data_IF_852762409600
#
_entry.id   IF_852762409600
#
_cell.length_a   1.000
_cell.length_b   1.000
_cell.length_c   1.000
_cell.angle_alpha   90.00
_cell.angle_beta   90.00
_cell.angle_gamma   90.00
#
_symmetry.space_group_name_H-M   'P 1'
#
loop_
_entity.id
_entity.type
_entity.pdbx_description
1 polymer ?
#
# COMPACT_ATOMS: atom_id res chain seq x y z
N UNK A 1 27.42 16.44 15.43
CA UNK A 1 27.43 17.04 13.34
C UNK A 1 25.69 16.22 12.93
N UNK A 2 24.75 15.43 13.35
CA UNK A 2 23.55 15.26 12.72
C UNK A 2 22.70 16.23 13.56
N UNK A 3 23.05 16.71 14.74
CA UNK A 3 22.24 17.96 15.62
C UNK A 3 22.78 19.21 14.89
N UNK A 4 23.50 19.38 14.31
CA UNK A 4 23.94 20.96 13.52
C UNK A 4 23.29 20.73 12.44
N UNK A 5 23.27 19.75 11.42
CA UNK A 5 22.43 19.56 10.64
C UNK A 5 20.38 19.43 10.86
N UNK A 6 20.14 19.13 11.67
CA UNK A 6 19.04 19.04 12.61
C UNK A 6 18.54 20.54 12.33
N UNK A 7 19.18 21.52 13.82
CA UNK A 7 18.97 22.92 13.75
C UNK A 7 18.89 23.79 12.36
N UNK A 8 20.11 23.35 11.70
CA UNK A 8 20.11 24.23 10.17
C UNK A 8 18.37 23.73 9.43
N UNK A 9 18.21 22.68 9.80
CA UNK A 9 17.00 22.15 9.16
C UNK A 9 15.74 23.37 10.08
N UNK A 10 15.55 23.08 11.37
CA UNK A 10 14.32 23.85 11.92
C UNK A 10 14.19 25.17 12.05
N UNK A 11 15.10 26.16 11.52
CA UNK A 11 15.41 27.81 11.70
C UNK A 11 14.41 27.71 9.83
N UNK A 12 12.98 27.00 9.60
CA UNK A 12 12.50 27.66 8.36
C UNK A 12 11.51 28.75 8.91
N UNK A 13 11.84 29.82 8.83
CA UNK A 13 11.36 31.32 9.47
C UNK A 13 10.97 31.77 7.65
N UNK A 14 9.94 31.78 7.09
CA UNK A 14 9.13 32.24 5.96
C UNK A 14 9.16 31.77 4.47
N UNK A 15 8.26 31.56 3.90
CA UNK A 15 8.01 31.49 2.38
C UNK A 15 8.77 31.46 1.37
N UNK A 16 10.07 31.54 1.50
CA UNK A 16 11.11 31.05 0.51
C UNK A 16 12.33 30.68 1.61
N UNK A 17 12.19 29.00 2.01
CA UNK A 17 13.01 28.71 2.75
C UNK A 17 14.95 28.34 2.70
N UNK A 18 14.90 29.37 2.81
CA UNK A 18 16.55 29.44 3.06
C UNK A 18 16.95 28.62 4.52
N UNK A 19 17.98 27.89 4.21
CA UNK A 19 17.69 27.22 5.88
C UNK A 19 18.89 27.95 6.69
N UNK A 20 19.27 27.59 7.58
CA UNK A 20 20.08 28.75 8.61
C UNK A 20 21.66 28.52 8.77
N UNK A 21 22.42 29.32 8.59
CA UNK A 21 23.70 29.66 7.94
C UNK A 21 24.05 28.53 9.19
N UNK A 22 25.38 27.95 8.48
CA UNK A 22 25.90 26.75 9.66
C UNK A 22 26.33 27.80 10.68
N UNK A 23 27.06 28.72 10.80
CA UNK A 23 27.33 29.57 12.02
C UNK A 23 26.41 29.55 13.02
N UNK A 24 25.02 30.30 12.52
CA UNK A 24 23.65 30.26 13.35
C UNK A 24 23.25 28.87 14.03
N UNK A 25 23.65 27.92 13.41
CA UNK A 25 23.40 26.38 13.97
C UNK A 25 24.30 26.31 15.04
N UNK A 26 25.80 26.68 14.85
CA UNK A 26 26.83 26.16 15.60
C UNK A 26 26.38 26.94 17.58
N UNK A 27 26.09 28.24 17.01
CA UNK A 27 25.65 29.17 18.44
C UNK A 27 24.35 28.28 19.10
N UNK A 28 23.41 27.96 18.15
CA UNK A 28 22.21 27.54 18.68
C UNK A 28 22.46 26.21 19.29
N UNK A 29 23.30 25.28 18.65
CA UNK A 29 23.71 24.22 19.58
C UNK A 29 24.61 24.25 20.82
N UNK A 30 25.34 25.47 20.46
CA UNK A 30 26.25 25.52 21.52
C UNK A 30 25.03 26.20 22.84
N UNK A 31 24.78 26.91 22.42
CA UNK A 31 23.46 27.79 23.86
C UNK A 31 22.60 26.28 24.18
N UNK A 32 22.24 25.40 23.41
CA UNK A 32 21.56 24.52 24.10
C UNK A 32 22.06 23.20 24.59
N UNK A 33 23.75 23.45 24.97
CA UNK A 33 24.48 22.00 25.56
C UNK A 33 24.54 21.36 24.71
N UNK A 34 24.25 20.76 23.34
CA UNK A 34 24.24 19.87 22.72
C UNK A 34 25.95 19.54 21.94
N UNK A 35 26.54 20.95 21.90
CA UNK A 35 27.74 20.83 21.56
C UNK A 35 28.41 21.74 22.50
N UNK A 36 30.03 21.08 22.84
CA UNK A 36 30.94 22.18 23.95
C UNK A 36 31.49 23.15 22.88
N UNK A 37 31.22 24.26 23.83
CA UNK A 37 30.92 25.92 23.45
C UNK A 37 32.12 26.10 22.67
N UNK A 38 32.93 26.49 21.21
CA UNK A 38 33.63 27.18 20.68
C UNK A 38 34.78 26.04 20.06
N UNK A 39 34.04 24.39 20.32
CA UNK A 39 34.64 23.35 19.74
C UNK A 39 34.63 23.29 18.32
N UNK A 40 33.94 23.85 17.47
CA UNK A 40 33.63 23.75 16.35
C UNK A 40 34.12 24.99 15.73
N UNK A 41 34.58 25.35 14.48
CA UNK A 41 34.82 26.24 13.77
C UNK A 41 33.66 26.17 12.52
N UNK A 42 33.12 27.06 12.16
CA UNK A 42 31.95 27.11 10.96
C UNK A 42 32.87 26.48 9.45
N UNK A 43 34.08 26.21 9.31
CA UNK A 43 34.91 25.32 8.66
C UNK A 43 35.12 24.01 8.79
N UNK A 44 35.25 24.00 9.93
CA UNK A 44 35.25 22.25 10.63
C UNK A 44 34.18 21.75 10.38
N UNK A 45 32.79 22.50 10.88
CA UNK A 45 31.47 21.83 10.84
C UNK A 45 31.03 21.67 9.02
N UNK A 46 31.32 22.14 8.16
CA UNK A 46 31.10 22.22 6.95
C UNK A 46 32.02 20.91 6.24
N UNK A 47 33.27 20.94 6.73
CA UNK A 47 34.25 20.03 6.45
C UNK A 47 33.50 18.35 6.79
N UNK A 48 33.14 18.41 7.88
CA UNK A 48 32.30 17.18 8.71
C UNK A 48 31.21 17.10 8.24
N UNK A 49 30.10 17.80 7.58
CA UNK A 49 28.84 18.04 6.86
C UNK A 49 29.18 17.15 5.83
N UNK A 50 30.33 17.93 5.00
CA UNK A 50 30.85 16.92 3.58
C UNK A 50 31.14 15.33 3.64
N UNK A 51 31.96 15.21 5.07
CA UNK A 51 32.96 14.16 4.83
C UNK A 51 31.48 12.93 5.23
N UNK A 52 30.84 13.64 6.34
CA UNK A 52 29.62 12.19 6.81
C UNK A 52 28.52 12.13 5.18
N UNK A 53 28.48 13.07 4.30
CA UNK A 53 27.66 13.14 3.27
C UNK A 53 26.52 13.58 3.33
N UNK A 54 26.36 14.74 4.77
CA UNK A 54 25.03 14.94 5.22
C UNK A 54 24.85 16.56 4.46
N UNK A 55 24.54 16.55 3.53
CA UNK A 55 23.94 17.86 3.00
C UNK A 55 22.56 18.23 3.18
N UNK A 56 21.96 19.47 3.23
CA UNK A 56 20.80 19.93 3.59
C UNK A 56 19.87 19.45 2.74
N UNK A 57 20.43 19.01 1.03
CA UNK A 57 19.19 18.92 0.04
C UNK A 57 19.00 17.22 0.10
N UNK A 58 20.38 16.31 1.00
CA UNK A 58 19.80 14.86 1.39
C UNK A 58 19.03 14.89 2.39
N UNK A 59 19.40 15.68 3.46
CA UNK A 59 17.73 15.94 4.18
C UNK A 59 16.47 16.34 3.80
N UNK A 60 16.29 16.90 2.72
CA UNK A 60 15.13 17.85 2.13
C UNK A 60 14.56 16.58 1.04
N UNK A 61 15.68 15.79 0.71
CA UNK A 61 15.01 14.42 -0.27
C UNK A 61 14.40 13.50 0.58
N UNK A 62 13.05 13.43 0.22
CA UNK A 62 12.31 12.21 0.37
C UNK A 62 12.67 11.09 0.46
N UNK A 63 13.06 10.08 1.95
CA UNK A 63 13.74 8.95 2.34
C UNK A 63 13.57 8.14 0.54
N UNK A 64 14.66 7.52 0.01
CA UNK A 64 14.78 7.40 -1.64
C UNK A 64 13.90 5.93 -1.30
N UNK A 65 13.09 5.02 -1.88
CA UNK A 65 11.84 4.56 -1.83
C UNK A 65 12.50 3.35 -1.61
N UNK A 66 12.76 2.94 0.24
CA UNK A 66 13.02 1.72 0.10
C UNK A 66 12.46 0.66 -0.45
N UNK A 67 12.79 -0.20 -1.08
CA UNK A 67 12.41 -1.28 -2.32
C UNK A 67 12.41 -2.03 -0.40
N UNK A 68 11.15 -2.13 -0.10
CA UNK A 68 10.45 -2.76 1.52
C UNK A 68 10.16 -4.13 1.14
N UNK A 69 11.05 -4.92 0.51
CA UNK A 69 11.04 -6.44 0.57
C UNK A 69 11.32 -7.13 1.88
N UNK A 70 10.41 -7.83 1.61
CA UNK A 70 10.32 -8.82 3.25
C UNK A 70 11.37 -9.69 3.42
N UNK A 71 11.33 -10.09 4.72
CA UNK A 71 12.96 -11.16 4.79
C UNK A 71 12.62 -12.19 4.44
N UNK A 72 11.47 -13.14 4.13
CA UNK A 72 11.14 -14.15 3.45
C UNK A 72 9.81 -14.35 3.20
N UNK A 73 9.88 -15.57 2.70
CA UNK A 73 8.40 -15.60 2.28
C UNK A 73 7.21 -15.79 2.61
N UNK A 74 5.86 -15.26 2.70
CA UNK A 74 4.50 -15.87 4.01
C UNK A 74 4.83 -14.86 4.77
N UNK A 75 6.08 -13.67 4.81
CA UNK A 75 6.28 -12.96 5.92
C UNK A 75 5.57 -11.67 5.43
N UNK A 76 4.62 -10.88 4.22
CA UNK A 76 4.09 -9.97 4.06
C UNK A 76 3.24 -10.45 2.66
N UNK A 77 2.14 -10.85 2.46
CA UNK A 77 1.11 -10.38 1.48
C UNK A 77 0.46 -9.18 1.16
N UNK A 78 0.60 -8.82 0.21
CA UNK A 78 -0.19 -8.08 -0.35
C UNK A 78 -1.15 -7.99 -1.19
N UNK A 79 -2.32 -7.39 -1.17
CA UNK A 79 -3.62 -8.02 -1.03
C UNK A 79 -4.53 -6.87 -2.34
N UNK A 80 -4.55 -7.08 -3.02
CA UNK A 80 -5.84 -6.12 -3.93
C UNK A 80 -6.92 -6.82 -4.81
N UNK A 81 -8.43 -6.31 -4.83
CA UNK A 81 -9.23 -6.49 -5.55
C UNK A 81 -10.03 -5.29 -6.21
N UNK A 82 -9.88 -6.04 -8.00
CA UNK A 82 -10.10 -5.41 -9.01
C UNK A 82 -11.45 -5.50 -10.00
N UNK A 83 -12.28 -4.62 -10.42
CA UNK A 83 -13.49 -5.59 -11.03
C UNK A 83 -12.96 -5.48 -12.76
N UNK A 84 -13.26 -6.41 -13.70
CA UNK A 84 -13.09 -6.34 -15.19
C UNK A 84 -14.08 -5.50 -15.24
N UNK A 85 -13.83 -4.32 -16.59
CA UNK A 85 -14.46 -3.31 -17.06
C UNK A 85 -15.21 -3.94 -18.02
N UNK A 86 -14.78 -5.25 -18.82
CA UNK A 86 -15.76 -5.43 -20.25
C UNK A 86 -15.62 -6.78 -20.01
N UNK A 87 -15.64 -7.47 -19.17
CA UNK A 87 -16.02 -9.08 -18.86
C UNK A 87 -17.10 -9.29 -18.07
N UNK A 88 -17.99 -9.79 -18.52
CA UNK A 88 -19.32 -9.97 -17.55
C UNK A 88 -19.28 -11.14 -17.25
N UNK A 89 -20.34 -11.94 -16.40
CA UNK A 89 -20.72 -13.63 -15.95
C UNK A 89 -22.37 -12.96 -16.53
N UNK A 90 -22.36 -13.59 -17.68
CA UNK A 90 -23.68 -14.38 -18.19
C UNK A 90 -24.72 -15.16 -17.53
N UNK A 91 -25.33 -14.85 -16.88
CA UNK A 91 -26.15 -15.90 -15.69
C UNK A 91 -27.30 -16.62 -17.06
N UNK A 92 -27.56 -16.46 -17.97
CA UNK A 92 -28.26 -17.02 -19.04
C UNK A 92 -28.20 -17.78 -19.90
N UNK A 93 -26.87 -17.54 -19.62
CA UNK A 93 -25.96 -17.85 -20.96
C UNK A 93 -25.03 -18.74 -20.05
N UNK A 94 -24.46 -18.74 -19.38
CA UNK A 94 -23.81 -19.59 -18.46
C UNK A 94 -21.92 -19.67 -19.07
N UNK A 95 -22.20 -18.15 -19.39
CA UNK A 95 -20.53 -18.04 -20.18
C UNK A 95 -20.24 -16.49 -19.41
N UNK A 96 -19.22 -15.93 -19.91
CA UNK A 96 -18.20 -15.19 -19.61
C UNK A 96 -18.69 -14.64 -21.21
N UNK A 97 -19.56 -13.17 -21.28
CA UNK A 97 -19.52 -12.01 -22.44
C UNK A 97 -18.08 -10.76 -22.01
N UNK A 98 -17.45 -10.65 -23.51
CA UNK A 98 -17.11 -9.41 -23.27
C UNK A 98 -18.27 -8.11 -23.60
N UNK A 99 -17.92 -7.00 -23.50
CA UNK A 99 -19.07 -5.89 -23.14
C UNK A 99 -18.46 -4.50 -23.75
N UNK A 100 -17.97 -4.08 -24.60
CA UNK A 100 -17.10 -2.86 -24.82
C UNK A 100 -17.96 -1.35 -24.73
N UNK A 101 -19.43 -1.80 -25.06
CA UNK A 101 -20.60 -0.78 -25.19
C UNK A 101 -21.07 -0.15 -23.85
N UNK A 102 -20.24 -1.17 -22.41
CA UNK A 102 -21.12 -0.30 -21.09
C UNK A 102 -19.48 0.40 -20.31
N UNK A 103 -20.17 1.20 -20.48
CA UNK A 103 -19.29 2.29 -19.73
C UNK A 103 -19.97 2.60 -18.43
N UNK A 104 -19.15 1.90 -17.38
CA UNK A 104 -19.30 1.99 -15.92
C UNK A 104 -19.64 3.39 -14.71
N UNK A 105 -19.04 4.37 -15.30
CA UNK A 105 -19.54 5.90 -14.98
C UNK A 105 -20.88 6.26 -15.36
N UNK A 106 -21.81 5.40 -15.89
CA UNK A 106 -22.70 6.48 -16.33
C UNK A 106 -24.39 5.34 -15.61
N UNK A 107 -25.12 5.70 -15.52
CA UNK A 107 -26.03 4.97 -14.89
C UNK A 107 -26.81 3.75 -15.61
N UNK A 108 -26.79 4.21 -17.17
CA UNK A 108 -26.78 3.49 -18.48
C UNK A 108 -26.25 2.48 -17.93
N UNK A 109 -25.03 2.30 -18.00
CA UNK A 109 -24.12 0.96 -17.80
C UNK A 109 -25.07 -0.35 -16.97
N UNK A 110 -25.89 0.56 -15.69
CA UNK A 110 -25.92 -0.60 -14.33
C UNK A 110 -27.45 -1.11 -14.89
N UNK A 111 -28.28 -0.22 -15.87
CA UNK A 111 -29.77 -0.50 -16.23
C UNK A 111 -29.42 -1.98 -17.64
N UNK A 112 -28.59 -1.95 -18.55
CA UNK A 112 -27.65 -2.77 -19.22
C UNK A 112 -27.60 -3.83 -18.54
N UNK A 113 -26.67 -4.21 -17.49
CA UNK A 113 -26.34 -5.23 -16.81
C UNK A 113 -27.81 -6.11 -16.14
N UNK A 114 -28.78 -5.59 -15.74
CA UNK A 114 -29.68 -6.33 -15.42
C UNK A 114 -30.68 -6.43 -16.78
N UNK A 115 -30.97 -5.82 -17.63
CA UNK A 115 -31.48 -6.04 -18.80
C UNK A 115 -30.95 -7.27 -19.49
N UNK A 116 -29.51 -7.32 -19.27
CA UNK A 116 -28.92 -9.04 -19.73
C UNK A 116 -28.49 -9.68 -19.57
N UNK A 117 -28.79 -9.39 -17.84
CA UNK A 117 -28.90 -10.88 -16.88
C UNK A 117 -26.98 -11.15 -16.81
N UNK A 118 -26.32 -9.77 -16.95
CA UNK A 118 -24.82 -9.61 -16.71
C UNK A 118 -24.51 -9.55 -14.99
N UNK A 119 -23.45 -10.29 -14.36
CA UNK A 119 -23.10 -9.98 -13.24
C UNK A 119 -21.53 -9.06 -13.81
N UNK A 120 -21.32 -8.75 -13.05
CA UNK A 120 -19.73 -8.44 -12.54
C UNK A 120 -19.02 -9.13 -11.82
N UNK A 121 -17.82 -8.99 -12.49
CA UNK A 121 -16.21 -9.97 -12.41
C UNK A 121 -15.18 -9.64 -11.77
N UNK A 122 -15.01 -10.01 -10.47
CA UNK A 122 -14.19 -9.29 -9.46
C UNK A 122 -12.91 -10.22 -9.25
N UNK A 123 -11.43 -9.81 -9.55
CA UNK A 123 -10.48 -10.59 -9.30
C UNK A 123 -9.88 -10.07 -8.18
N UNK A 124 -9.76 -11.10 -7.71
CA UNK A 124 -8.74 -10.99 -6.02
C UNK A 124 -7.59 -11.29 -5.91
N UNK A 125 -6.20 -10.74 -5.94
CA UNK A 125 -5.53 -10.92 -5.51
C UNK A 125 -4.28 -10.79 -4.66
N UNK A 126 -3.82 -11.87 -4.60
CA UNK A 126 -2.38 -11.77 -3.50
C UNK A 126 -0.83 -12.16 -3.98
N UNK A 127 -0.20 -11.22 -3.81
CA UNK A 127 1.92 -11.34 -4.27
C UNK A 127 2.21 -11.54 -2.57
N UNK A 128 2.96 -12.44 -2.74
CA UNK A 128 3.44 -12.89 -1.68
C UNK A 128 5.14 -11.97 -2.04
N UNK A 129 5.27 -11.06 -0.70
CA UNK A 129 6.56 -9.72 -1.06
C UNK A 129 7.72 -9.94 -1.59
N UNK A 130 7.81 -11.44 -0.78
CA UNK A 130 9.43 -11.78 -0.58
C UNK A 130 9.43 -13.12 -2.57
N UNK A 131 8.97 -13.72 -2.42
CA UNK A 131 9.08 -14.18 -3.53
C UNK A 131 8.46 -13.57 -4.76
N UNK A 132 7.61 -12.75 -4.81
CA UNK A 132 6.76 -12.20 -5.82
C UNK A 132 5.95 -13.33 -6.48
N UNK A 133 5.61 -14.73 -5.56
CA UNK A 133 4.50 -14.91 -6.61
C UNK A 133 3.53 -14.51 -6.31
N UNK A 134 2.46 -14.97 -6.95
CA UNK A 134 1.04 -14.67 -7.10
C UNK A 134 -0.05 -15.35 -6.78
N UNK A 135 -1.44 -15.10 -6.79
CA UNK A 135 -2.51 -15.91 -6.68
C UNK A 135 -3.95 -14.98 -6.87
N UNK A 136 -4.33 -15.42 -7.98
CA UNK A 136 -5.44 -14.95 -8.07
C UNK A 136 -6.76 -15.90 -8.38
N UNK A 137 -7.98 -15.20 -7.81
CA UNK A 137 -9.32 -15.60 -8.00
C UNK A 137 -10.05 -15.04 -8.42
N UNK A 138 -11.24 -15.18 -8.93
CA UNK A 138 -12.13 -14.85 -9.75
C UNK A 138 -13.71 -15.10 -9.61
N UNK A 139 -14.03 -13.90 -8.86
CA UNK A 139 -15.76 -13.85 -8.40
C UNK A 139 -16.74 -13.29 -9.00
N UNK A 140 -18.31 -13.58 -9.45
CA UNK A 140 -18.84 -13.00 -9.73
C UNK A 140 -20.38 -12.97 -8.17
N UNK A 141 -19.79 -12.04 -7.58
CA UNK A 141 -20.93 -11.81 -6.41
C UNK A 141 -21.77 -11.53 -6.18
N UNK A 142 -23.51 -12.20 -5.82
CA UNK A 142 -24.69 -11.58 -5.83
C UNK A 142 -24.53 -9.91 -5.01
N UNK A 143 -25.64 -9.20 -5.23
CA UNK A 143 -25.79 -8.16 -4.29
C UNK A 143 -26.25 -8.74 -2.86
N UNK A 144 -25.59 -8.12 -2.34
CA UNK A 144 -25.70 -8.31 -0.37
C UNK A 144 -26.63 -7.27 0.35
N UNK A 145 -26.53 -6.11 -0.23
CA UNK A 145 -27.11 -5.25 0.87
C UNK A 145 -28.59 -4.53 0.29
N UNK A 146 -29.54 -4.42 1.19
CA UNK A 146 -31.03 -3.89 0.41
C UNK A 146 -31.04 -2.71 -0.52
N UNK A 147 -31.40 -2.62 -1.85
CA UNK A 147 -31.27 -1.81 -2.80
C UNK A 147 -29.85 -1.87 -3.64
N UNK A 148 -29.29 -2.90 -3.20
CA UNK A 148 -27.83 -3.36 -4.30
C UNK A 148 -28.13 -3.66 -5.43
N UNK A 149 -28.08 -3.30 -6.70
CA UNK A 149 -28.38 -3.89 -7.78
C UNK A 149 -27.29 -5.00 -8.30
N UNK A 150 -26.19 -4.77 -7.80
CA UNK A 150 -25.05 -5.67 -8.33
C UNK A 150 -24.20 -6.04 -6.76
N UNK A 151 -23.41 -7.27 -7.01
CA UNK A 151 -22.46 -7.39 -6.12
C UNK A 151 -21.09 -6.56 -6.75
N UNK A 152 -20.38 -6.62 -5.04
CA UNK A 152 -19.21 -5.62 -5.05
C UNK A 152 -17.99 -6.80 -4.23
N UNK A 153 -17.33 -6.41 -4.02
CA UNK A 153 -16.03 -6.70 -3.13
C UNK A 153 -16.71 -6.88 -1.82
N UNK A 154 -16.56 -8.16 -1.15
CA UNK A 154 -16.83 -8.55 0.20
C UNK A 154 -16.14 -9.27 1.06
N UNK A 155 -16.34 -9.41 2.64
CA UNK A 155 -16.08 -10.10 2.98
C UNK A 155 -16.27 -11.65 2.53
N UNK A 156 -16.93 -11.93 2.23
CA UNK A 156 -17.32 -13.65 2.27
C UNK A 156 -16.32 -14.24 1.37
N UNK A 157 -15.96 -13.33 -0.01
CA UNK A 157 -15.61 -13.92 -1.12
C UNK A 157 -13.94 -13.54 -0.39
N UNK A 158 -13.68 -12.64 -0.02
CA UNK A 158 -12.10 -12.59 0.88
C UNK A 158 -11.91 -14.19 2.12
N UNK A 159 -12.68 -14.24 2.56
CA UNK A 159 -12.46 -15.39 3.38
C UNK A 159 -12.38 -16.48 2.73
N UNK A 160 -13.08 -17.09 1.31
CA UNK A 160 -12.73 -17.80 0.41
C UNK A 160 -11.72 -17.79 -0.08
N UNK A 161 -10.94 -16.85 -0.48
CA UNK A 161 -9.86 -16.45 -1.38
C UNK A 161 -8.76 -16.87 -0.17
N UNK A 162 -8.57 -16.25 0.53
CA UNK A 162 -7.99 -16.23 1.48
C UNK A 162 -7.92 -17.43 2.40
N UNK A 163 -8.67 -18.10 2.37
CA UNK A 163 -8.82 -19.59 2.81
C UNK A 163 -8.37 -20.29 2.32
N UNK A 164 -8.68 -20.41 0.36
CA UNK A 164 -8.30 -21.41 -0.37
C UNK A 164 -6.24 -20.99 -0.37
N UNK A 165 -6.44 -19.38 -0.54
CA UNK A 165 -4.73 -19.35 -0.66
C UNK A 165 -3.74 -19.85 0.32
N UNK A 166 -4.40 -19.90 1.57
CA UNK A 166 -3.56 -20.20 2.89
C UNK A 166 -3.54 -21.69 3.27
N UNK A 167 -4.28 -22.68 2.54
CA UNK A 167 -4.47 -24.27 2.43
C UNK A 167 -3.36 -24.25 1.74
N UNK A 168 -2.90 -26.39 1.70
CA UNK A 168 -2.29 -26.24 0.77
C UNK A 168 -2.79 -26.92 -0.79
N UNK A 169 -1.74 -26.93 -1.69
CA UNK A 169 -2.04 -27.35 -3.01
C UNK A 169 -1.83 -28.34 -3.31
N UNK A 170 -2.32 -29.36 -3.92
CA UNK A 170 -2.34 -30.13 -4.51
C UNK A 170 -0.95 -30.03 -5.85
N UNK A 171 -1.22 -28.75 -6.50
CA UNK A 171 -0.53 -28.11 -7.45
C UNK A 171 0.56 -27.90 -7.59
N UNK A 172 1.59 -28.09 -7.25
CA UNK A 172 2.88 -27.31 -6.88
C UNK A 172 3.60 -26.11 -8.06
N UNK A 173 2.40 -25.80 -8.81
CA UNK A 173 2.69 -24.51 -9.32
C UNK A 173 1.84 -22.96 -9.03
N UNK A 174 1.19 -23.73 -7.82
CA UNK A 174 0.45 -22.47 -7.13
C UNK A 174 1.09 -22.62 -5.66
N UNK A 175 2.48 -21.33 -5.72
CA UNK A 175 3.09 -21.54 -4.87
C UNK A 175 2.55 -20.65 -3.34
N UNK A 176 1.63 -20.28 -3.52
CA UNK A 176 1.03 -19.50 -2.19
C UNK A 176 -0.19 -20.22 -1.52
N UNK A 177 1.10 -20.50 -0.21
CA UNK A 177 0.33 -21.62 0.57
C UNK A 177 1.20 -21.12 2.36
N UNK A 178 0.47 -21.34 3.29
CA UNK A 178 0.35 -20.95 4.62
C UNK A 178 0.14 -19.84 5.34
N UNK A 179 -0.21 -19.50 6.31
CA UNK A 179 -0.32 -18.13 7.41
C UNK A 179 0.31 -17.35 7.05
N UNK A 180 0.14 -15.95 6.61
CA UNK A 180 0.96 -14.93 6.03
C UNK A 180 1.29 -14.68 7.45
N UNK A 181 2.35 -13.71 7.99
CA UNK A 181 2.67 -13.19 9.27
C UNK A 181 1.79 -11.62 8.88
N UNK A 182 1.67 -11.15 7.78
CA UNK A 182 1.12 -9.50 7.39
C UNK A 182 0.83 -9.97 6.66
N UNK A 183 -0.59 -9.06 6.68
CA UNK A 183 -1.53 -9.12 4.87
C UNK A 183 -1.52 -7.53 5.43
N UNK A 184 -1.23 -6.46 3.58
CA UNK A 184 -1.11 -5.38 3.27
C UNK A 184 -1.86 -5.03 2.75
N UNK A 185 -2.47 -3.85 2.70
CA UNK A 185 -3.55 -3.52 1.65
C UNK A 185 -3.81 -2.22 1.60
N UNK A 186 -4.81 -1.30 1.12
CA UNK A 186 -5.41 -0.50 0.86
C UNK A 186 -6.31 0.16 1.83
N UNK A 187 -6.66 1.47 2.45
CA UNK A 187 -7.52 2.07 2.67
C UNK A 187 -8.87 2.23 2.01
N UNK A 188 -9.33 0.75 2.17
CA UNK A 188 -10.80 0.69 1.58
C UNK A 188 -11.49 -0.73 1.23
N UNK A 189 -10.40 -1.47 1.41
CA UNK A 189 -10.65 -3.07 0.84
C UNK A 189 -11.76 -3.47 1.82
N UNK A 190 -12.33 -4.83 1.11
CA UNK A 190 -12.91 -5.46 1.83
C UNK A 190 -12.73 -5.95 2.97
N UNK A 191 -11.86 -6.01 3.71
CA UNK A 191 -10.93 -6.27 4.96
C UNK A 191 -11.32 -5.99 5.86
N UNK A 192 -11.68 -4.96 6.17
CA UNK A 192 -12.22 -3.97 7.46
C UNK A 192 -13.36 -4.26 8.16
N UNK A 193 -13.59 -4.95 7.58
CA UNK A 193 -15.11 -5.43 7.99
C UNK A 193 -14.68 -6.58 9.58
N UNK A 194 -15.39 -6.62 10.62
CA UNK A 194 -15.37 -7.33 12.37
C UNK A 194 -15.14 -8.78 12.12
N UNK A 195 -15.84 -9.09 10.76
CA UNK A 195 -15.86 -10.87 10.71
C UNK A 195 -14.49 -11.17 10.20
N UNK A 196 -13.74 -10.15 9.18
CA UNK A 196 -12.73 -10.23 8.90
C UNK A 196 -11.20 -10.23 10.04
N UNK A 197 -11.46 -9.31 11.08
CA UNK A 197 -10.41 -8.77 11.85
C UNK A 197 -10.28 -9.75 12.87
N UNK A 198 -11.50 -10.40 13.12
CA UNK A 198 -11.78 -12.02 14.20
C UNK A 198 -11.05 -13.19 13.27
N UNK A 199 -11.25 -13.38 12.18
CA UNK A 199 -10.72 -14.43 11.51
C UNK A 199 -9.27 -14.42 11.17
N UNK A 200 -8.68 -12.88 10.70
CA UNK A 200 -7.63 -12.87 10.59
C UNK A 200 -6.84 -13.07 11.92
N UNK A 201 -7.50 -12.28 12.97
CA UNK A 201 -6.20 -12.22 14.38
C UNK A 201 -6.22 -13.46 15.12
N UNK A 202 -7.77 -14.16 14.87
CA UNK A 202 -7.50 -15.85 15.33
C UNK A 202 -6.35 -16.48 14.91
N UNK A 203 -5.46 -15.88 13.55
CA UNK A 203 -4.92 -17.10 13.06
C UNK A 203 -3.69 -16.32 13.09
N UNK A 204 -3.71 -15.27 13.85
CA UNK A 204 -2.56 -14.03 13.98
C UNK A 204 -1.82 -13.40 13.24
N UNK A 205 -2.71 -13.19 12.11
CA UNK A 205 -2.11 -12.31 10.98
C UNK A 205 -2.20 -10.77 11.79
N UNK A 206 -1.17 -9.79 11.19
CA UNK A 206 -1.58 -8.84 11.08
C UNK A 206 -1.91 -8.08 9.70
N UNK A 207 -2.67 -6.75 10.09
CA UNK A 207 -3.42 -6.29 9.03
C UNK A 207 -3.23 -4.70 8.83
N UNK A 208 -2.03 -4.41 7.44
CA UNK A 208 -1.40 -3.18 8.08
C UNK A 208 -2.55 -2.37 6.45
N UNK A 209 -2.81 -1.08 6.69
CA UNK A 209 -3.40 -0.34 5.62
C UNK A 209 -1.96 0.97 5.27
N UNK A 210 -2.68 1.26 3.89
CA UNK A 210 -1.55 2.33 3.40
C UNK A 210 -1.84 3.57 3.65
N UNK A 211 -0.87 4.24 3.85
CA UNK A 211 -1.67 5.73 4.50
C UNK A 211 -1.91 6.86 2.93
N UNK A 212 -2.62 7.42 3.40
CA UNK A 212 -3.63 8.33 2.09
C UNK A 212 -2.53 9.32 1.87
N UNK A 213 -1.76 9.54 0.55
CA UNK A 213 -1.10 10.25 -0.17
C UNK A 213 0.13 10.14 -0.85
N UNK A 214 0.57 8.73 -1.36
CA UNK A 214 1.47 8.15 -2.14
C UNK A 214 1.07 7.23 -3.18
N UNK A 215 0.60 7.40 -4.06
CA UNK A 215 0.49 6.51 -4.94
C UNK A 215 1.11 6.50 -5.93
N UNK A 216 2.53 6.55 -5.47
CA UNK A 216 4.06 5.73 -6.20
C UNK A 216 4.09 4.66 -5.60
N UNK A 217 3.51 3.97 -4.66
CA UNK A 217 3.46 2.45 -3.79
C UNK A 217 2.64 1.34 -4.27
N UNK A 218 2.63 1.82 -5.40
CA UNK A 218 1.47 0.21 -5.97
C UNK A 218 2.31 0.46 -7.45
N UNK A 219 3.28 0.87 -7.56
CA UNK A 219 3.96 0.81 -9.10
C UNK A 219 4.93 0.95 -9.06
N UNK A 220 6.44 0.03 -8.74
CA UNK A 220 7.46 -0.12 -9.02
C UNK A 220 7.70 -1.78 -9.33
N UNK A 221 6.91 -2.26 -10.17
CA UNK A 221 7.56 -3.27 -11.10
C UNK A 221 8.73 -2.95 -11.96
#
# INVERSE_FOLDING_TARGET
MMTIALIKRGGKVGRQGYGVSTELALTAAENEGLIPRGKYTRSTADRLLNQLGISTRLVDTPSVATELISPYPNHCWIVDATVKNHYFLNIKKDRIDYRSDIKYDSSHGMDILEKHSLKRIWDYFIVDNYSKSYLMMTFAPDPKTAGAKHGGENTADWITFLTYAMMIKDDLRIPIQGIPKLIFCDKGSGLNSDHMKSFLGILGVEVRNHFPRHASAKACG
#
